data_IF_290154048419
#
_entry.id   IF_290154048419
#
_cell.length_a   1.000
_cell.length_b   1.000
_cell.length_c   1.000
_cell.angle_alpha   90.00
_cell.angle_beta   90.00
_cell.angle_gamma   90.00
#
_symmetry.space_group_name_H-M   'P 1'
#
loop_
_entity.id
_entity.type
_entity.pdbx_description
1 polymer ?
#
# COMPACT_ATOMS: atom_id res chain seq x y z
N UNK A 1 -2.00 7.14 -4.95
CA UNK A 1 -0.69 6.41 -4.22
C UNK A 1 -0.38 5.47 -5.39
N UNK A 2 0.91 5.10 -5.28
CA UNK A 2 1.93 3.99 -5.97
C UNK A 2 1.70 2.71 -5.47
N UNK A 3 1.67 1.96 -4.37
CA UNK A 3 1.14 1.42 -4.11
C UNK A 3 0.19 0.08 -4.59
N UNK A 4 0.83 -0.81 -4.30
CA UNK A 4 0.33 -2.31 -4.89
C UNK A 4 -1.57 -1.92 -4.24
N UNK A 5 -2.55 -1.92 -5.19
CA UNK A 5 -3.97 -1.93 -4.78
C UNK A 5 -4.58 -2.60 -6.24
N UNK A 6 -5.66 -3.16 -5.63
CA UNK A 6 -7.06 -3.19 -6.88
C UNK A 6 -7.50 -2.51 -7.57
N UNK A 7 -7.02 -0.61 -7.43
CA UNK A 7 -7.75 0.18 -8.07
C UNK A 7 -9.30 0.50 -8.02
N UNK A 8 -9.51 0.39 -7.17
CA UNK A 8 -11.28 0.61 -6.96
C UNK A 8 -11.66 1.78 -6.00
N UNK A 9 -10.02 2.63 -5.58
CA UNK A 9 -10.33 3.66 -5.00
C UNK A 9 -9.44 4.57 -5.46
N UNK A 10 -9.12 4.36 -7.01
CA UNK A 10 -7.36 5.13 -7.89
C UNK A 10 -6.30 4.84 -7.00
N UNK A 11 -6.38 3.53 -5.83
CA UNK A 11 -4.99 3.52 -5.80
C UNK A 11 -5.16 3.77 -4.51
N UNK A 12 -6.16 4.40 -3.68
CA UNK A 12 -5.81 4.38 -2.22
C UNK A 12 -6.40 3.22 -1.43
N UNK A 13 -7.27 2.31 -1.90
CA UNK A 13 -7.59 1.13 -1.45
C UNK A 13 -5.89 0.11 -1.61
N UNK A 14 -5.22 0.54 -0.79
CA UNK A 14 -3.85 -0.25 -0.62
C UNK A 14 -4.13 -1.92 0.18
N UNK A 15 -3.41 -2.65 -1.02
CA UNK A 15 -3.69 -4.18 -0.63
C UNK A 15 -2.04 -4.67 -0.33
N UNK A 16 -0.75 -4.10 -1.07
CA UNK A 16 0.54 -3.90 0.13
C UNK A 16 1.23 -2.48 -0.39
N UNK A 17 1.86 -2.10 1.26
CA UNK A 17 2.40 -0.95 1.07
C UNK A 17 3.99 -1.32 1.38
N UNK A 18 4.41 -2.28 0.63
CA UNK A 18 5.95 -2.61 -0.07
C UNK A 18 6.10 -2.59 -1.39
N UNK A 19 5.59 -2.72 -1.94
CA UNK A 19 4.99 -3.21 -3.50
C UNK A 19 4.27 -2.08 -3.86
N UNK A 20 5.11 -1.83 -5.35
CA UNK A 20 4.49 -0.69 -6.30
C UNK A 20 3.61 -1.74 -7.72
N UNK A 21 2.55 -0.96 -7.64
CA UNK A 21 1.10 -1.25 -8.41
C UNK A 21 2.02 -1.30 -9.98
N UNK A 22 1.61 -2.45 -10.40
CA UNK A 22 1.86 -3.06 -11.80
C UNK A 22 2.24 -2.06 -12.83
N UNK A 23 1.01 -1.40 -12.97
CA UNK A 23 0.52 -0.32 -14.20
C UNK A 23 1.94 0.42 -14.18
N UNK A 24 2.30 1.20 -12.76
CA UNK A 24 3.76 2.11 -12.63
C UNK A 24 4.94 1.57 -12.79
N UNK A 25 4.71 0.45 -12.50
CA UNK A 25 6.86 -0.27 -12.91
C UNK A 25 6.71 -1.33 -11.40
N UNK A 26 8.27 -1.18 -11.10
CA UNK A 26 8.60 -2.26 -10.37
C UNK A 26 9.25 -1.09 -9.34
N UNK A 27 9.35 -2.03 -7.81
CA UNK A 27 10.33 -1.27 -6.84
C UNK A 27 11.23 -1.02 -7.78
N UNK A 28 12.24 -1.41 -8.55
CA UNK A 28 13.39 -1.09 -8.97
C UNK A 28 13.71 0.19 -9.47
N UNK A 29 12.68 0.11 -10.26
CA UNK A 29 12.12 1.45 -10.96
C UNK A 29 11.60 2.89 -10.31
N UNK A 30 11.04 2.54 -8.99
CA UNK A 30 10.83 3.52 -8.14
C UNK A 30 11.92 4.05 -7.68
N UNK A 31 13.20 3.29 -6.98
CA UNK A 31 14.61 3.38 -6.66
C UNK A 31 15.21 3.89 -7.72
N UNK A 32 15.55 3.72 -8.89
CA UNK A 32 15.73 4.62 -9.86
C UNK A 32 15.40 5.91 -9.91
N UNK A 33 13.73 6.29 -9.80
CA UNK A 33 13.23 7.24 -10.07
C UNK A 33 13.95 8.33 -8.79
N UNK A 34 14.07 7.87 -7.76
CA UNK A 34 14.60 8.66 -6.39
C UNK A 34 15.99 9.15 -6.55
N UNK A 35 16.69 8.17 -6.80
CA UNK A 35 17.92 8.50 -7.09
C UNK A 35 18.04 9.19 -8.09
N UNK A 36 17.70 9.68 -9.15
CA UNK A 36 17.84 10.56 -10.01
C UNK A 36 17.21 11.86 -9.38
N UNK A 37 16.40 12.01 -8.95
CA UNK A 37 15.68 13.15 -7.87
C UNK A 37 16.48 13.67 -7.13
N UNK A 38 16.95 12.82 -6.44
CA UNK A 38 18.20 12.85 -5.74
C UNK A 38 19.16 14.04 -6.05
N UNK A 39 19.62 13.20 -7.15
CA UNK A 39 20.92 13.50 -8.00
C UNK A 39 20.40 14.89 -8.54
N UNK A 40 19.30 15.11 -9.01
CA UNK A 40 19.01 16.75 -9.13
C UNK A 40 18.86 17.88 -7.88
N UNK A 41 18.86 17.52 -6.27
CA UNK A 41 18.53 18.25 -5.57
C UNK A 41 16.84 18.26 -4.96
N UNK A 42 16.36 17.35 -5.90
CA UNK A 42 14.66 16.93 -5.73
C UNK A 42 14.41 16.40 -4.68
N UNK A 43 13.49 16.73 -3.88
CA UNK A 43 12.85 15.84 -2.53
C UNK A 43 11.58 15.35 -3.11
N UNK A 44 11.37 14.27 -2.57
CA UNK A 44 10.22 13.06 -3.02
C UNK A 44 9.15 12.77 -2.10
N UNK A 45 8.15 13.12 -1.87
CA UNK A 45 6.99 13.52 -0.94
C UNK A 45 5.93 12.51 -1.49
N UNK A 46 5.46 11.29 -0.63
CA UNK A 46 4.49 10.39 -1.20
C UNK A 46 3.39 10.19 -0.17
N UNK A 47 2.15 9.93 -0.94
CA UNK A 47 0.88 10.03 -0.32
C UNK A 47 0.89 8.80 1.36
N UNK A 48 0.20 8.82 2.30
CA UNK A 48 0.10 7.83 3.65
C UNK A 48 -1.20 7.82 3.60
N UNK A 49 -1.40 6.89 3.25
CA UNK A 49 -3.06 6.18 3.20
C UNK A 49 -3.21 5.05 4.69
N UNK A 50 -3.48 5.16 5.58
CA UNK A 50 -3.47 4.95 6.85
C UNK A 50 -4.59 4.81 7.59
N UNK A 51 -5.57 5.31 7.34
CA UNK A 51 -6.93 5.12 7.86
C UNK A 51 -7.70 4.31 7.48
N UNK A 52 -7.32 3.34 6.38
CA UNK A 52 -7.83 2.28 5.79
C UNK A 52 -6.94 1.24 4.81
N UNK A 53 -7.68 -0.01 4.85
CA UNK A 53 -6.56 -0.76 3.88
C UNK A 53 -7.67 -0.97 3.07
N UNK A 54 -7.17 -1.85 1.89
CA UNK A 54 -8.07 -2.65 0.81
C UNK A 54 -8.58 -3.67 1.73
N UNK A 55 -9.72 -4.52 1.25
CA UNK A 55 -9.95 -6.38 2.02
C UNK A 55 -9.49 -7.28 1.21
N UNK A 56 -8.85 -6.91 0.12
CA UNK A 56 -7.17 -7.94 -0.36
C UNK A 56 -6.28 -7.78 -0.08
N UNK A 57 -6.10 -6.39 1.07
CA UNK A 57 -4.60 -6.67 2.18
C UNK A 57 -4.53 -7.82 3.23
N UNK A 58 -3.58 -8.08 3.22
CA UNK A 58 -3.31 -9.44 3.95
C UNK A 58 -3.99 -9.23 5.70
N UNK A 59 -3.62 -8.15 6.16
CA UNK A 59 -4.05 -7.95 7.94
C UNK A 59 -5.43 -8.23 7.53
N UNK A 60 -6.51 -7.76 6.17
CA UNK A 60 -7.70 -7.88 6.46
C UNK A 60 -8.43 -8.98 6.05
N UNK A 61 -7.75 -9.98 5.43
CA UNK A 61 -8.11 -11.22 5.26
C UNK A 61 -7.49 -12.31 6.30
N UNK A 62 -6.51 -12.03 6.61
CA UNK A 62 -6.31 -12.76 8.06
C UNK A 62 -7.08 -12.19 9.60
N UNK A 63 -7.54 -10.81 9.53
CA UNK A 63 -8.79 -10.20 10.77
C UNK A 63 -9.58 -10.96 10.59
N UNK A 64 -10.74 -11.36 8.98
CA UNK A 64 -11.94 -11.98 8.52
C UNK A 64 -11.73 -13.26 8.85
N UNK A 65 -10.66 -13.71 9.06
CA UNK A 65 -10.68 -15.25 9.06
C UNK A 65 -10.92 -16.08 10.45
N UNK A 66 -10.88 -15.54 11.23
CA UNK A 66 -11.56 -15.63 12.55
C UNK A 66 -11.44 -14.63 13.32
N UNK A 67 -12.16 -14.90 14.96
CA UNK A 67 -12.47 -14.11 16.34
C UNK A 67 -11.25 -13.87 16.86
N UNK A 68 -10.63 -14.71 16.86
CA UNK A 68 -9.26 -15.61 17.78
C UNK A 68 -8.15 -15.20 16.66
N UNK A 69 -8.23 -14.47 15.48
CA UNK A 69 -6.94 -14.25 15.04
C UNK A 69 -6.33 -13.04 15.36
N UNK A 70 -4.72 -12.64 15.03
CA UNK A 70 -3.66 -12.13 15.83
C UNK A 70 -4.16 -10.62 15.45
N UNK A 71 -4.77 -10.76 13.55
CA UNK A 71 -5.12 -9.28 13.22
C UNK A 71 -6.78 -8.74 13.08
N UNK A 72 -7.56 -9.63 13.77
CA UNK A 72 -9.05 -9.32 14.44
C UNK A 72 -9.07 -7.73 14.92
N UNK A 73 -8.39 -7.47 15.75
CA UNK A 73 -8.47 -6.02 16.15
C UNK A 73 -8.21 -4.75 15.30
N UNK A 74 -7.18 -5.24 14.24
CA UNK A 74 -6.88 -4.21 13.10
C UNK A 74 -7.77 -3.45 12.55
N UNK A 75 -9.09 -4.38 12.64
CA UNK A 75 -10.04 -3.58 11.91
C UNK A 75 -11.45 -3.84 13.03
N UNK A 76 -12.43 -2.99 12.59
CA UNK A 76 -13.79 -2.46 13.38
C UNK A 76 -14.45 -3.38 13.07
N UNK A 77 -15.27 -4.44 13.72
CA UNK A 77 -16.18 -5.54 13.63
C UNK A 77 -17.37 -4.63 14.71
N UNK A 78 -18.69 -5.24 13.80
CA UNK A 78 -19.60 -5.17 14.85
C UNK A 78 -20.66 -6.73 14.37
#
# INVERSE_FOLDING_TARGET
>A
PIYQSPQNDNGYDISDYYSIHEEYGTMADFEELLEEAHKRGIKVIMDLVVNHTSTEHRWFKEAASGKENLYRDFYIWK
#
